data_IF_668283868522
#
_entry.id   IF_668283868522
#
_cell.length_a   1.000
_cell.length_b   1.000
_cell.length_c   1.000
_cell.angle_alpha   90.00
_cell.angle_beta   90.00
_cell.angle_gamma   90.00
#
_symmetry.space_group_name_H-M   'P 1'
#
loop_
_entity.id
_entity.type
_entity.pdbx_description
1 polymer ?
#
# COMPACT_ATOMS: atom_id res chain seq x y z
N UNK A 1 14.56 2.86 -14.64
CA UNK A 1 15.16 3.10 -13.32
C UNK A 1 14.28 2.66 -11.89
N UNK A 2 14.98 2.33 -11.38
CA UNK A 2 13.86 2.07 -9.92
C UNK A 2 14.09 3.38 -9.19
N UNK A 3 13.21 3.98 -8.74
CA UNK A 3 13.35 5.23 -8.64
C UNK A 3 13.04 4.98 -6.64
N UNK A 4 13.92 5.03 -6.10
CA UNK A 4 14.78 5.05 -5.29
C UNK A 4 13.61 6.03 -4.09
N UNK A 5 11.97 5.78 -3.49
CA UNK A 5 11.47 6.83 -3.14
C UNK A 5 11.77 7.09 -1.74
N UNK A 6 13.05 5.87 -1.67
CA UNK A 6 13.60 6.30 -0.05
C UNK A 6 14.68 7.27 0.41
N UNK A 7 14.58 8.29 -0.74
CA UNK A 7 15.80 9.56 0.02
C UNK A 7 14.81 10.60 -0.12
N UNK A 8 13.55 10.71 -0.43
CA UNK A 8 12.62 12.20 -0.35
C UNK A 8 11.95 12.30 1.17
N UNK A 9 12.67 11.88 1.90
CA UNK A 9 11.78 12.41 3.41
C UNK A 9 12.76 11.94 4.77
N UNK A 10 13.74 12.94 4.75
CA UNK A 10 14.59 13.19 5.95
C UNK A 10 13.56 14.49 6.53
N UNK A 11 12.48 14.30 7.62
CA UNK A 11 11.97 15.44 8.45
C UNK A 11 13.00 16.86 8.19
N UNK A 12 12.78 17.95 7.58
CA UNK A 12 13.37 19.00 7.99
C UNK A 12 14.29 18.83 9.78
N UNK A 13 15.19 19.55 10.22
CA UNK A 13 15.19 19.35 11.65
C UNK A 13 14.40 20.57 12.14
N UNK A 14 13.93 20.19 13.36
CA UNK A 14 12.88 21.33 13.65
C UNK A 14 13.51 22.40 14.60
N UNK A 15 12.83 23.59 14.27
CA UNK A 15 13.78 24.71 14.70
C UNK A 15 13.82 24.58 16.23
N UNK A 16 14.89 25.06 16.63
CA UNK A 16 15.20 25.48 17.92
C UNK A 16 14.31 25.39 18.98
N UNK A 17 14.00 24.15 20.08
CA UNK A 17 13.16 23.92 21.02
C UNK A 17 12.33 23.02 20.84
N UNK A 18 12.28 22.08 19.78
CA UNK A 18 11.62 20.80 19.42
C UNK A 18 12.32 19.54 19.45
N UNK A 19 12.49 18.52 20.10
CA UNK A 19 12.93 17.40 19.44
C UNK A 19 11.46 16.66 18.61
N UNK A 20 12.56 15.59 18.52
CA UNK A 20 11.63 14.61 17.45
C UNK A 20 11.81 13.13 18.63
N UNK A 21 10.47 12.70 18.53
CA UNK A 21 10.34 11.16 19.31
C UNK A 21 10.57 10.13 18.45
N UNK A 22 11.97 9.28 18.23
CA UNK A 22 11.77 8.23 17.22
C UNK A 22 11.32 6.96 18.30
N UNK A 23 10.21 7.10 17.78
CA UNK A 23 9.28 5.75 18.15
C UNK A 23 10.06 4.06 18.21
N UNK A 24 10.63 3.58 18.77
CA UNK A 24 11.19 2.34 18.74
C UNK A 24 10.36 1.31 17.86
N UNK A 25 10.70 0.16 17.33
CA UNK A 25 10.04 -0.23 16.67
C UNK A 25 9.74 -1.56 17.80
N UNK A 26 8.78 -2.47 18.15
CA UNK A 26 8.82 -3.39 19.00
C UNK A 26 9.19 -4.61 18.28
N UNK A 27 10.28 -5.85 18.65
CA UNK A 27 10.91 -6.64 18.28
C UNK A 27 9.64 -7.84 18.78
N UNK A 28 9.35 -8.66 17.82
CA UNK A 28 8.20 -9.59 18.40
C UNK A 28 9.00 -10.83 18.07
N UNK A 29 8.81 -11.85 19.49
CA UNK A 29 9.59 -13.12 18.90
C UNK A 29 8.81 -13.79 17.78
N UNK A 30 9.03 -14.27 16.97
CA UNK A 30 8.24 -15.10 15.40
C UNK A 30 7.89 -16.18 16.03
N UNK A 31 6.61 -16.85 15.65
CA UNK A 31 7.11 -17.93 16.17
C UNK A 31 6.53 -19.22 14.54
N UNK A 32 5.81 -18.47 13.36
CA UNK A 32 5.89 -19.09 12.06
C UNK A 32 5.97 -18.17 11.04
N UNK A 33 6.47 -18.71 10.23
CA UNK A 33 6.77 -18.05 9.09
C UNK A 33 5.80 -17.73 7.61
N UNK A 34 5.69 -16.93 6.79
CA UNK A 34 4.54 -16.94 6.11
C UNK A 34 4.78 -17.94 5.45
N UNK A 35 5.88 -18.74 4.73
CA UNK A 35 5.95 -19.91 3.82
C UNK A 35 5.35 -20.81 4.77
N UNK A 36 4.77 -21.33 5.42
CA UNK A 36 4.11 -22.43 5.91
C UNK A 36 2.52 -22.09 6.18
N UNK A 37 2.33 -21.29 6.11
CA UNK A 37 0.79 -20.98 6.08
C UNK A 37 -0.01 -21.81 4.19
N UNK A 38 -0.55 -22.40 5.06
CA UNK A 38 -1.98 -23.18 3.87
C UNK A 38 -2.15 -21.90 3.25
N UNK A 39 -2.65 -21.73 1.93
CA UNK A 39 -3.48 -21.36 0.83
C UNK A 39 -5.15 -21.57 1.37
N UNK A 40 -5.38 -22.74 2.06
CA UNK A 40 -6.65 -22.32 2.19
C UNK A 40 -7.02 -22.11 3.91
N UNK A 41 -8.14 -21.70 3.57
CA UNK A 41 -8.52 -21.09 5.59
C UNK A 41 -9.61 -22.27 5.87
N UNK A 42 -9.69 -23.57 5.08
CA UNK A 42 -10.24 -24.25 6.07
C UNK A 42 -8.93 -25.39 7.01
N UNK A 43 -8.39 -25.53 6.49
CA UNK A 43 -7.02 -26.09 6.70
C UNK A 43 -6.20 -25.62 8.15
N UNK A 44 -6.94 -24.32 8.28
CA UNK A 44 -6.08 -23.20 9.29
C UNK A 44 -6.51 -23.58 10.52
N UNK A 45 -6.07 -24.13 11.18
CA UNK A 45 -6.39 -23.96 12.77
C UNK A 45 -6.42 -22.81 13.54
N UNK A 46 -7.90 -22.89 14.52
CA UNK A 46 -7.84 -21.88 15.34
C UNK A 46 -7.02 -21.36 16.44
N UNK A 47 -5.80 -22.21 16.59
CA UNK A 47 -4.50 -21.75 17.07
C UNK A 47 -4.02 -20.18 16.29
N UNK A 48 -4.24 -20.37 15.21
CA UNK A 48 -3.61 -18.65 14.81
C UNK A 48 -3.78 -17.56 14.98
N UNK A 49 -4.59 -17.51 16.17
CA UNK A 49 -4.51 -16.39 16.84
C UNK A 49 -3.62 -15.90 17.93
N UNK A 50 -3.06 -16.91 18.14
CA UNK A 50 -2.08 -16.67 19.07
C UNK A 50 -0.82 -16.47 19.27
N UNK A 51 -0.67 -17.18 17.67
CA UNK A 51 0.52 -17.54 16.87
C UNK A 51 1.07 -15.44 15.95
N UNK A 52 2.50 -15.34 16.43
CA UNK A 52 3.31 -14.50 15.78
C UNK A 52 3.98 -14.94 14.52
N UNK A 53 3.44 -14.30 12.83
CA UNK A 53 3.50 -14.88 12.04
C UNK A 53 4.66 -13.81 11.54
N UNK A 54 5.70 -14.29 10.76
CA UNK A 54 6.64 -13.66 9.63
C UNK A 54 6.41 -12.68 8.59
N UNK A 55 6.58 -11.49 8.31
CA UNK A 55 6.22 -10.99 7.32
C UNK A 55 7.21 -11.37 6.41
N UNK A 56 7.22 -11.57 4.55
CA UNK A 56 7.57 -11.73 3.72
C UNK A 56 8.84 -10.68 3.47
N UNK A 57 8.11 -9.59 3.76
CA UNK A 57 8.79 -8.23 3.22
C UNK A 57 9.83 -7.26 3.82
N UNK A 58 8.82 -7.47 5.32
CA UNK A 58 9.43 -6.41 6.27
C UNK A 58 10.25 -7.51 7.86
N UNK A 59 10.32 -8.74 7.46
CA UNK A 59 10.01 -9.48 8.65
C UNK A 59 10.30 -9.38 9.81
N UNK A 60 8.66 -8.62 9.89
CA UNK A 60 8.38 -8.01 11.37
C UNK A 60 7.30 -9.02 11.74
N UNK A 61 7.28 -9.41 12.86
CA UNK A 61 5.92 -10.16 13.09
C UNK A 61 4.54 -9.13 13.05
N UNK A 62 3.86 -10.34 12.94
CA UNK A 62 2.47 -9.58 13.00
C UNK A 62 1.17 -10.63 13.34
N UNK A 63 0.17 -10.39 14.13
CA UNK A 63 -1.24 -11.18 14.74
C UNK A 63 -1.96 -11.05 14.06
N UNK A 64 -2.61 -11.89 13.76
CA UNK A 64 -4.42 -12.02 13.50
C UNK A 64 -5.44 -11.78 14.22
N UNK A 65 -6.20 -10.58 14.10
CA UNK A 65 -7.24 -10.41 14.97
C UNK A 65 -8.66 -11.58 14.46
N UNK A 66 -9.20 -12.38 15.70
CA UNK A 66 -10.57 -12.57 14.58
C UNK A 66 -11.32 -12.19 14.23
N UNK A 67 -11.65 -10.89 14.24
CA UNK A 67 -11.96 -10.18 12.92
C UNK A 67 -11.52 -10.40 11.92
N UNK A 68 -10.49 -10.02 11.79
CA UNK A 68 -9.79 -10.49 10.33
C UNK A 68 -10.08 -11.77 9.94
N UNK A 69 -10.03 -12.59 10.43
CA UNK A 69 -9.89 -14.70 10.34
C UNK A 69 -11.38 -14.64 9.81
N UNK A 70 -12.51 -13.57 10.65
CA UNK A 70 -13.65 -14.29 10.44
C UNK A 70 -14.19 -13.12 9.22
N UNK A 71 -13.46 -12.28 9.16
CA UNK A 71 -13.60 -11.19 7.44
C UNK A 71 -13.45 -12.52 6.51
N UNK A 72 -11.73 -12.89 6.66
CA UNK A 72 -11.28 -13.59 5.29
C UNK A 72 -11.89 -14.92 5.27
N UNK A 73 -12.85 -15.58 6.02
CA UNK A 73 -13.99 -16.86 5.93
C UNK A 73 -14.65 -16.24 5.45
N UNK A 74 -15.83 -15.08 5.97
CA UNK A 74 -17.07 -15.09 5.05
C UNK A 74 -16.75 -14.18 3.53
N UNK A 75 -15.54 -13.88 3.17
CA UNK A 75 -15.21 -13.95 1.77
C UNK A 75 -14.66 -14.53 0.65
N UNK A 76 -14.00 -15.85 1.16
CA UNK A 76 -13.48 -17.26 0.86
C UNK A 76 -11.81 -16.69 1.11
N UNK A 77 -11.38 -15.88 1.64
CA UNK A 77 -10.02 -15.00 1.20
C UNK A 77 -9.05 -15.81 1.82
N UNK A 78 -7.68 -16.25 0.95
CA UNK A 78 -6.68 -16.71 2.11
C UNK A 78 -5.81 -15.79 2.84
N UNK A 79 -5.56 -15.98 3.81
CA UNK A 79 -4.34 -15.42 5.33
C UNK A 79 -3.53 -14.92 3.82
N UNK A 80 -3.36 -13.67 4.93
CA UNK A 80 -2.12 -12.50 4.40
C UNK A 80 -0.92 -12.75 4.48
N UNK A 81 -0.31 -13.09 3.72
CA UNK A 81 1.71 -13.58 3.84
C UNK A 81 2.21 -12.19 4.42
N UNK A 82 1.48 -11.00 3.80
CA UNK A 82 2.11 -9.64 4.62
C UNK A 82 1.38 -9.01 5.20
N UNK A 83 2.17 -8.50 6.52
CA UNK A 83 1.97 -7.68 7.51
C UNK A 83 0.90 -6.34 7.15
N UNK A 84 -0.23 -5.79 7.91
CA UNK A 84 -1.10 -4.92 7.72
C UNK A 84 -0.20 -3.48 6.96
N UNK A 85 0.74 -2.98 7.19
CA UNK A 85 1.51 -2.05 6.98
C UNK A 85 2.05 -2.45 5.45
N UNK A 86 2.63 -3.61 5.61
CA UNK A 86 3.26 -4.03 4.23
C UNK A 86 1.94 -3.81 2.89
N UNK A 87 0.68 -4.26 3.11
CA UNK A 87 -0.17 -4.32 2.37
C UNK A 87 -1.22 -2.54 2.43
N UNK A 88 -1.03 -2.22 3.62
CA UNK A 88 -1.57 -0.45 3.20
C UNK A 88 -0.83 0.02 2.13
N UNK A 89 0.97 -0.24 2.58
CA UNK A 89 1.69 0.48 2.18
C UNK A 89 2.01 -0.03 0.12
N UNK A 90 1.28 -1.48 0.19
CA UNK A 90 1.38 -1.85 -1.17
C UNK A 90 0.03 -0.95 -2.11
N UNK A 91 -1.26 -1.17 -1.40
CA UNK A 91 -2.50 -0.44 -1.89
C UNK A 91 -2.04 0.97 -2.05
N UNK A 92 -1.16 1.89 -0.82
CA UNK A 92 -0.82 3.43 -1.47
C UNK A 92 0.10 3.33 -2.30
N UNK A 93 0.78 2.59 -2.96
CA UNK A 93 1.89 3.07 -3.90
C UNK A 93 0.85 2.93 -5.43
N UNK A 94 0.06 2.08 -5.38
CA UNK A 94 -1.26 2.23 -6.66
C UNK A 94 -1.82 3.29 -6.30
N UNK A 95 -2.07 4.09 -5.71
CA UNK A 95 -3.16 5.25 -5.74
C UNK A 95 -2.17 6.28 -6.32
N UNK A 96 -2.84 7.04 -7.22
CA UNK A 96 -2.15 8.63 -7.66
C UNK A 96 -2.03 9.73 -6.20
N UNK A 97 -1.08 9.96 -6.50
CA UNK A 97 -0.49 10.98 -5.47
C UNK A 97 -1.63 12.07 -5.43
N UNK A 98 -2.03 12.70 -4.54
CA UNK A 98 -2.71 13.50 -4.26
C UNK A 98 -1.65 15.13 -4.63
N UNK A 99 -1.86 15.25 -6.12
CA UNK A 99 -1.17 16.46 -6.53
C UNK A 99 -1.54 16.38 -8.09
N UNK A 100 -2.40 17.71 -8.46
CA UNK A 100 -2.79 17.76 -10.22
C UNK A 100 -1.56 18.45 -10.69
N UNK A 101 -1.48 17.86 -12.26
CA UNK A 101 -0.26 18.05 -12.88
C UNK A 101 -1.08 18.76 -14.18
N UNK A 102 -0.31 19.61 -14.70
CA UNK A 102 -0.72 20.57 -15.71
C UNK A 102 -0.41 19.50 -16.82
N UNK A 103 -1.08 19.22 -17.97
CA UNK A 103 -1.15 18.27 -18.95
C UNK A 103 -1.73 18.59 -20.28
N UNK A 104 -1.66 17.96 -21.73
CA UNK A 104 -2.55 18.78 -22.38
C UNK A 104 -3.45 17.34 -22.91
N UNK A 105 -5.07 17.78 -23.40
CA UNK A 105 -5.55 17.11 -23.70
C UNK A 105 -4.60 16.28 -25.17
N UNK A 106 -4.88 15.24 -25.47
CA UNK A 106 -4.20 14.06 -26.77
C UNK A 106 -4.96 14.25 -27.82
N UNK A 107 -6.10 14.77 -27.96
CA UNK A 107 -6.84 15.32 -29.00
C UNK A 107 -7.06 16.58 -29.36
N UNK A 108 -7.52 17.48 -28.62
CA UNK A 108 -7.42 18.90 -28.95
C UNK A 108 -6.50 19.81 -28.44
N UNK A 109 -5.61 19.04 -27.92
CA UNK A 109 -4.04 20.06 -27.28
C UNK A 109 -4.57 21.13 -26.34
N UNK A 110 -6.06 21.44 -25.64
CA UNK A 110 -6.54 22.22 -24.44
C UNK A 110 -6.16 22.09 -23.21
N UNK A 111 -5.64 22.89 -22.30
CA UNK A 111 -4.83 22.74 -20.86
C UNK A 111 -5.78 21.90 -19.93
N UNK A 112 -5.80 21.02 -19.59
CA UNK A 112 -5.82 20.13 -18.26
C UNK A 112 -5.56 20.08 -17.04
N UNK A 113 -5.75 20.19 -15.98
CA UNK A 113 -5.25 19.78 -14.62
C UNK A 113 -5.74 18.36 -14.08
N UNK A 114 -4.96 17.27 -14.12
CA UNK A 114 -5.48 15.68 -13.98
C UNK A 114 -4.48 15.12 -13.01
N UNK A 115 -4.91 13.88 -11.95
CA UNK A 115 -3.92 13.33 -11.01
C UNK A 115 -2.94 12.82 -12.01
N UNK A 116 -3.01 12.48 -13.09
CA UNK A 116 -1.28 11.85 -13.74
C UNK A 116 -0.52 12.64 -14.16
N UNK A 117 1.11 12.11 -13.69
CA UNK A 117 2.09 12.75 -14.11
C UNK A 117 2.47 12.56 -15.88
N UNK A 118 2.43 14.13 -16.29
CA UNK A 118 3.37 13.93 -17.77
C UNK A 118 3.99 12.72 -17.98
N UNK A 119 5.01 12.18 -17.16
CA UNK A 119 6.01 11.25 -17.34
C UNK A 119 5.25 9.83 -17.60
N UNK A 120 3.82 9.63 -17.14
CA UNK A 120 3.43 8.24 -17.25
C UNK A 120 3.15 8.18 -18.84
N UNK A 121 2.61 6.92 -19.34
CA UNK A 121 2.56 6.65 -20.59
C UNK A 121 0.92 6.82 -21.07
N UNK A 122 0.06 6.97 -19.84
CA UNK A 122 -1.34 7.07 -20.26
C UNK A 122 -1.76 8.10 -20.80
N UNK A 123 -2.53 7.65 -21.96
CA UNK A 123 -3.41 8.75 -22.55
C UNK A 123 -4.61 9.52 -21.63
N UNK A 124 -4.70 11.04 -21.52
CA UNK A 124 -5.32 11.40 -21.12
C UNK A 124 -6.21 12.44 -22.07
N UNK A 125 -7.42 12.82 -21.64
CA UNK A 125 -8.43 13.04 -22.63
C UNK A 125 -9.51 13.91 -21.53
N UNK A 126 -9.63 15.63 -22.63
CA UNK A 126 -10.46 16.73 -21.74
C UNK A 126 -11.76 15.84 -21.52
N UNK A 127 -12.77 16.27 -20.67
CA UNK A 127 -14.06 15.71 -20.18
C UNK A 127 -14.56 15.45 -21.62
N UNK A 128 -14.54 16.93 -22.68
CA UNK A 128 -15.07 17.05 -23.42
C UNK A 128 -14.88 16.40 -25.01
N UNK A 129 -13.87 15.29 -24.86
CA UNK A 129 -13.25 14.84 -26.13
C UNK A 129 -13.15 13.33 -25.34
N UNK A 130 -13.58 12.94 -24.18
CA UNK A 130 -13.83 11.86 -23.44
C UNK A 130 -14.81 11.34 -23.95
N UNK A 131 -16.30 12.19 -23.46
CA UNK A 131 -17.92 12.14 -23.94
C UNK A 131 -18.00 11.86 -25.43
N UNK A 132 -16.92 12.48 -26.20
CA UNK A 132 -17.62 12.57 -27.81
C UNK A 132 -17.01 11.11 -28.23
N UNK A 133 -15.81 10.55 -27.74
CA UNK A 133 -15.35 9.09 -28.12
C UNK A 133 -15.80 7.96 -27.52
N UNK A 134 -16.49 8.10 -26.30
CA UNK A 134 -16.64 6.99 -25.58
C UNK A 134 -17.72 6.76 -25.13
N UNK A 135 -18.78 7.53 -25.18
CA UNK A 135 -20.61 8.00 -24.68
C UNK A 135 -21.32 8.09 -25.87
#
# INVERSE_FOLDING_TARGET
MLRNISQLLKPRPPKKGLSWFEKEKPVYKITKKAADLPDDLKDVNKNILQEVIECMKCKRGYKIIENELNFLGKFGLPIPRYCSECRHRARFVQTNMPKLYHRECMKCQMPIKTSYSPDRPEIVYCEKCYQAEFL
#
